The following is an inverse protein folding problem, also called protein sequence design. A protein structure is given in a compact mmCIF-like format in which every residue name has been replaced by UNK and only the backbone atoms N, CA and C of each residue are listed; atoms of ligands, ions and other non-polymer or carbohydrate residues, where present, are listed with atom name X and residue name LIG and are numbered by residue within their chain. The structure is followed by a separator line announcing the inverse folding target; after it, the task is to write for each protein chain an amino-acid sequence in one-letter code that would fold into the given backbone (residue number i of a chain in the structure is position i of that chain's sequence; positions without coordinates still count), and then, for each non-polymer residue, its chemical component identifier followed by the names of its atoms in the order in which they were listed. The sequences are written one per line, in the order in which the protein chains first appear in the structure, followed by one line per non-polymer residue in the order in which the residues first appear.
data_IF_713603938605
#
_entry.id   IF_713603938605
#
_cell.length_a   1.000
_cell.length_b   1.000
_cell.length_c   1.000
_cell.angle_alpha   90.00
_cell.angle_beta   90.00
_cell.angle_gamma   90.00
#
_symmetry.space_group_name_H-M   'P 1'
#
loop_
_entity.id
_entity.type
_entity.pdbx_description
1 polymer ?
#
# COMPACT_ATOMS: atom_id res chain seq x y z
N UNK A 1 3.75 6.37 -9.90
CA UNK A 1 3.76 5.87 -8.12
C UNK A 1 3.62 4.36 -8.31
N UNK A 2 2.77 3.72 -8.98
CA UNK A 2 2.76 2.34 -8.97
C UNK A 2 3.67 1.27 -9.44
N UNK A 3 4.39 2.47 -10.57
CA UNK A 3 5.68 1.43 -10.98
C UNK A 3 7.15 1.78 -9.77
N UNK A 4 6.67 2.88 -9.16
CA UNK A 4 7.77 2.79 -8.12
C UNK A 4 7.74 1.67 -7.20
N UNK A 5 6.43 1.31 -6.54
CA UNK A 5 6.28 0.62 -5.84
C UNK A 5 6.24 -0.96 -6.31
N UNK A 6 6.03 -0.97 -6.86
CA UNK A 6 6.84 -2.64 -8.48
C UNK A 6 7.91 -2.90 -7.95
N UNK A 7 8.68 -1.50 -8.28
CA UNK A 7 10.14 -2.04 -8.33
C UNK A 7 10.99 -1.79 -7.34
N UNK A 8 10.41 -1.43 -6.11
CA UNK A 8 10.67 -1.48 -4.96
C UNK A 8 10.69 -2.50 -4.24
N UNK A 9 9.17 -3.33 -4.06
CA UNK A 9 8.64 -4.67 -3.74
C UNK A 9 10.09 -5.74 -4.75
N UNK A 10 10.11 -5.58 -6.19
CA UNK A 10 10.98 -6.42 -6.63
C UNK A 10 12.50 -6.58 -6.30
N UNK A 11 13.22 -5.36 -5.99
CA UNK A 11 13.75 -4.94 -5.11
C UNK A 11 14.50 -5.88 -4.09
N UNK A 12 13.36 -6.08 -3.07
CA UNK A 12 13.02 -6.67 -1.87
C UNK A 12 12.41 -8.20 -2.37
N UNK A 13 12.51 -8.26 -3.33
CA UNK A 13 12.37 -9.99 -3.64
C UNK A 13 11.35 -10.24 -3.55
N UNK A 14 10.20 -9.90 -4.22
CA UNK A 14 8.90 -9.83 -4.26
C UNK A 14 8.17 -10.01 -5.34
N UNK A 15 7.20 -11.00 -5.83
CA UNK A 15 7.23 -11.22 -7.07
C UNK A 15 5.55 -10.08 -7.14
N UNK A 16 6.08 -9.53 -8.03
CA UNK A 16 4.32 -8.53 -8.42
C UNK A 16 3.43 -9.46 -9.64
N UNK A 17 2.18 -10.06 -8.95
CA UNK A 17 1.44 -11.06 -9.52
C UNK A 17 0.39 -10.33 -11.07
N UNK A 18 0.07 -8.92 -10.48
CA UNK A 18 -0.72 -7.98 -11.77
C UNK A 18 -0.91 -6.65 -11.23
N UNK A 19 -1.25 -6.05 -12.36
CA UNK A 19 -1.22 -4.42 -11.79
C UNK A 19 -2.59 -3.89 -12.51
N UNK A 20 -3.45 -3.47 -11.71
CA UNK A 20 -4.61 -2.78 -12.17
C UNK A 20 -4.31 -1.61 -12.37
N UNK A 21 -5.26 -0.87 -13.44
CA UNK A 21 -5.43 0.42 -14.55
C UNK A 21 -5.86 1.14 -13.99
N UNK A 22 -6.03 1.07 -12.36
CA UNK A 22 -6.50 2.60 -11.87
C UNK A 22 -5.19 4.21 -11.59
N UNK A 23 -5.19 4.35 -12.55
CA UNK A 23 -4.20 5.65 -12.11
C UNK A 23 -4.75 6.79 -10.87
N UNK A 24 -3.96 7.31 -10.14
CA UNK A 24 -4.69 8.30 -9.26
C UNK A 24 -5.29 7.57 -8.07
N UNK A 25 -5.30 6.00 -8.41
CA UNK A 25 -6.10 5.58 -6.60
C UNK A 25 -5.01 5.67 -6.06
N UNK A 26 -5.40 5.51 -4.71
CA UNK A 26 -4.62 5.72 -3.39
C UNK A 26 -4.03 3.92 -3.17
N UNK A 27 -2.91 3.39 -2.93
CA UNK A 27 -3.08 2.07 -2.87
C UNK A 27 -2.80 1.86 -1.35
N UNK A 28 -3.40 0.76 -0.72
CA UNK A 28 -2.91 0.15 0.68
C UNK A 28 -1.69 -1.08 0.16
N UNK A 29 -1.23 -1.06 0.36
CA UNK A 29 0.08 -1.86 0.64
C UNK A 29 -0.28 -3.27 2.03
N UNK A 30 -0.59 -4.38 1.24
CA UNK A 30 -0.80 -5.65 2.20
C UNK A 30 0.16 -6.68 2.29
N UNK A 31 1.25 -7.29 3.06
CA UNK A 31 1.92 -7.92 3.04
C UNK A 31 2.19 -9.45 3.55
N UNK A 32 2.35 -10.49 3.65
CA UNK A 32 2.37 -11.77 4.32
C UNK A 32 3.67 -11.61 5.25
N UNK A 33 4.98 -10.95 4.54
CA UNK A 33 6.20 -10.85 5.10
C UNK A 33 6.39 -9.74 5.13
N UNK A 34 6.18 -8.61 6.27
CA UNK A 34 6.63 -7.54 5.67
C UNK A 34 7.64 -7.29 7.46
N UNK A 35 8.59 -7.04 6.92
CA UNK A 35 9.92 -6.47 7.71
C UNK A 35 9.70 -4.42 8.03
N UNK A 36 10.55 -4.74 9.49
CA UNK A 36 10.48 -3.11 9.39
C UNK A 36 10.45 -2.03 8.60
N UNK A 37 11.61 -2.44 7.89
CA UNK A 37 11.87 -1.56 6.62
C UNK A 37 11.10 -1.56 5.54
N UNK A 38 9.84 -2.51 5.35
CA UNK A 38 8.96 -2.22 4.50
C UNK A 38 7.89 -1.73 4.99
N UNK A 39 7.68 -1.77 6.30
CA UNK A 39 6.84 -0.75 6.74
C UNK A 39 7.37 1.04 6.50
N UNK A 40 8.33 0.47 6.60
CA UNK A 40 8.89 1.71 6.97
C UNK A 40 8.89 2.63 5.35
N UNK A 41 9.80 1.93 4.69
CA UNK A 41 10.01 2.32 3.39
C UNK A 41 8.34 2.83 2.17
N UNK A 42 7.48 1.43 2.43
CA UNK A 42 5.98 1.58 2.00
C UNK A 42 5.57 3.19 1.54
N UNK A 43 5.08 4.09 2.69
CA UNK A 43 4.72 5.32 2.74
C UNK A 43 5.73 6.54 1.29
N UNK A 44 6.71 6.40 1.81
CA UNK A 44 7.70 6.70 0.94
C UNK A 44 7.95 6.58 -0.49
N UNK A 45 7.48 5.44 -1.10
CA UNK A 45 7.31 4.79 -2.08
C UNK A 45 6.31 4.94 -2.78
N UNK A 46 5.25 5.67 -2.16
CA UNK A 46 3.45 5.99 -2.30
C UNK A 46 2.34 5.15 -2.05
N UNK A 47 2.99 4.24 -1.50
CA UNK A 47 1.45 3.83 0.16
C UNK A 47 0.94 4.56 0.39
N UNK A 48 -0.79 4.38 -0.02
CA UNK A 48 -1.10 5.35 1.29
C UNK A 48 -1.50 5.15 2.62
N UNK A 49 -1.66 3.43 2.65
CA UNK A 49 -1.48 2.94 3.90
C UNK A 49 -0.48 1.60 3.24
N UNK A 50 -0.16 0.66 4.64
CA UNK A 50 0.44 -0.12 4.78
C UNK A 50 0.27 -1.13 5.91
N UNK A 51 -0.36 -2.22 5.53
CA UNK A 51 -0.97 -3.45 6.32
C UNK A 51 -0.07 -4.91 6.58
N UNK A 52 0.16 -5.46 7.63
CA UNK A 52 0.87 -6.77 8.13
C UNK A 52 -0.09 -7.56 8.27
N UNK A 53 0.35 -8.74 7.61
CA UNK A 53 -0.95 -10.19 7.54
C UNK A 53 -0.40 -10.90 8.92
N UNK A 54 -1.21 -11.09 9.88
CA UNK A 54 -2.43 -11.51 10.09
C UNK A 54 -2.89 -9.75 10.43
N UNK A 55 -3.98 -9.33 9.95
CA UNK A 55 -4.58 -7.76 10.25
C UNK A 55 -6.03 -8.36 10.38
N UNK A 56 -6.72 -7.67 11.42
CA UNK A 56 -8.19 -7.81 11.52
C UNK A 56 -8.74 -6.38 10.22
N UNK A 57 -10.17 -7.80 9.97
CA UNK A 57 -11.03 -6.54 9.03
C UNK A 57 -11.32 -5.17 9.41
N UNK A 58 -11.34 -4.97 10.81
CA UNK A 58 -11.61 -3.45 11.27
C UNK A 58 -10.35 -2.78 11.02
N UNK A 59 -9.23 -3.32 10.79
CA UNK A 59 -8.05 -2.80 10.33
C UNK A 59 -8.07 -2.21 9.06
N UNK A 60 -8.37 -3.34 7.96
CA UNK A 60 -8.22 -2.64 6.88
C UNK A 60 -9.91 -1.78 6.63
N UNK A 61 -10.58 -1.77 7.08
CA UNK A 61 -11.85 -0.91 6.88
C UNK A 61 -11.56 0.37 7.62
N UNK A 62 -10.50 0.62 8.73
CA UNK A 62 -9.98 1.92 8.84
C UNK A 62 -9.20 2.41 8.44
N UNK A 63 -8.06 1.60 7.60
CA UNK A 63 -7.20 2.24 6.39
C UNK A 63 -8.74 2.68 5.18
N UNK A 64 -9.00 1.78 4.92
CA UNK A 64 -9.85 2.26 3.68
C UNK A 64 -10.53 4.01 3.92
N UNK A 65 -11.44 3.72 5.16
CA UNK A 65 -12.25 5.18 5.43
C UNK A 65 -11.09 5.92 5.72
N UNK A 66 -10.14 6.13 6.09
CA UNK A 66 -9.21 6.74 6.27
C UNK A 66 -8.64 7.47 4.71
N UNK A 67 -8.02 7.04 4.13
CA UNK A 67 -7.37 6.81 2.28
C UNK A 67 -8.47 7.47 1.83
N UNK A 68 -10.06 6.98 1.85
CA UNK A 68 -11.02 7.65 0.99
C UNK A 68 -11.68 9.27 1.39
N UNK A 69 -11.11 9.47 2.66
CA UNK A 69 -11.52 11.02 3.30
C UNK A 69 -10.38 11.70 3.04
N UNK A 70 -9.10 11.51 3.11
CA UNK A 70 -8.26 12.26 2.41
C UNK A 70 -8.34 12.85 1.49
N UNK A 71 -8.94 12.02 0.10
CA UNK A 71 -8.89 12.09 -0.72
C UNK A 71 -10.31 12.97 -1.02
N UNK A 72 -11.28 13.42 -0.69
CA UNK A 72 -12.54 13.98 -0.30
C UNK A 72 -11.26 15.71 0.46
N UNK A 73 -11.06 15.41 1.42
CA UNK A 73 -10.48 17.01 1.79
C UNK A 73 -9.77 17.61 0.99
N UNK A 74 -8.40 16.61 -0.19
CA UNK A 74 -7.90 17.53 -0.88
C UNK A 74 -8.16 17.81 -2.37
N UNK A 75 -9.97 17.87 -2.65
CA UNK A 75 -10.08 18.12 -3.92
C UNK A 75 -11.01 19.39 -4.02
#
# INVERSE_FOLDING_TARGET
MRAVLRDFLELEGLRVLEEGSCEGAPVILTTAFGGPVVADEAPHRGAARYLEKPFRVTQLLEAIRAVTKAKEAGS
#
